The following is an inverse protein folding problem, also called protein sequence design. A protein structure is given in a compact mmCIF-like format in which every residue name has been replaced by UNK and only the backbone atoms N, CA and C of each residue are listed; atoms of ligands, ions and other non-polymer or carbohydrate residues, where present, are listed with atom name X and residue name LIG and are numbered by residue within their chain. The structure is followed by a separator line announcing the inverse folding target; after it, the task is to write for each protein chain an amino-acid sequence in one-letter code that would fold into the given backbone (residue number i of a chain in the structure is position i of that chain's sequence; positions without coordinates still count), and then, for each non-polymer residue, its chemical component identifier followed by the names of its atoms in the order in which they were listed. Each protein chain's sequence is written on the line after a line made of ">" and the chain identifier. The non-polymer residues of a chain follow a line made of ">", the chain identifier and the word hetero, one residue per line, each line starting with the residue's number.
data_IF_615121040226
#
_entry.id   IF_615121040226
#
_cell.length_a   1.000
_cell.length_b   1.000
_cell.length_c   1.000
_cell.angle_alpha   90.00
_cell.angle_beta   90.00
_cell.angle_gamma   90.00
#
_symmetry.space_group_name_H-M   'P 1'
#
loop_
_entity.id
_entity.type
_entity.pdbx_description
1 polymer ?
#
# COMPACT_ATOMS: atom_id res chain seq x y z
N UNK A 1 27.16 9.02 35.42
CA UNK A 1 26.84 9.22 33.98
C UNK A 1 27.00 7.83 33.05
N UNK A 2 27.28 6.51 33.48
CA UNK A 2 26.55 4.84 32.85
C UNK A 2 25.49 4.82 32.86
N UNK A 3 25.07 5.34 33.79
CA UNK A 3 23.06 5.46 33.80
C UNK A 3 22.25 5.70 32.21
N UNK A 4 22.66 6.70 31.71
CA UNK A 4 21.87 7.17 30.20
C UNK A 4 22.67 6.08 29.27
N UNK A 5 23.76 5.64 29.20
CA UNK A 5 24.02 4.82 27.88
C UNK A 5 23.73 3.56 28.25
N UNK A 6 22.79 2.98 29.67
CA UNK A 6 22.45 2.23 29.74
C UNK A 6 20.93 1.77 30.11
N UNK A 7 20.53 2.48 31.00
CA UNK A 7 19.21 2.24 31.04
C UNK A 7 18.16 3.37 29.90
N UNK A 8 18.66 4.17 29.43
CA UNK A 8 17.85 5.24 28.30
C UNK A 8 18.24 4.64 27.29
N UNK A 9 19.22 3.70 26.48
CA UNK A 9 19.28 3.56 25.27
C UNK A 9 18.50 2.36 25.04
N UNK A 10 18.04 1.52 26.00
CA UNK A 10 16.83 0.28 25.63
C UNK A 10 15.80 0.82 25.58
N UNK A 11 14.86 2.15 25.21
CA UNK A 11 13.87 2.66 24.71
C UNK A 11 14.64 3.55 23.61
N UNK A 12 13.92 2.75 22.34
CA UNK A 12 13.81 3.94 21.27
C UNK A 12 13.76 5.55 21.25
N UNK A 13 14.71 6.40 20.80
CA UNK A 13 13.88 8.15 20.65
C UNK A 13 13.10 7.91 19.56
N UNK A 14 11.61 8.04 19.54
CA UNK A 14 10.56 7.99 18.56
C UNK A 14 9.98 9.36 18.65
N UNK A 15 10.34 9.79 17.55
CA UNK A 15 9.83 11.38 17.04
C UNK A 15 8.56 10.56 16.15
N UNK A 16 7.52 10.86 17.22
CA UNK A 16 6.39 11.04 16.14
C UNK A 16 5.59 12.23 16.07
N UNK A 17 5.34 12.37 14.73
CA UNK A 17 4.67 13.63 14.38
C UNK A 17 2.64 13.58 14.10
N UNK A 18 2.29 14.14 13.92
CA UNK A 18 1.09 13.92 13.59
C UNK A 18 0.60 13.28 12.66
N UNK A 19 0.15 12.09 12.57
CA UNK A 19 -0.48 11.22 11.24
C UNK A 19 -1.03 12.48 10.12
N UNK A 20 -0.46 12.21 9.46
CA UNK A 20 -1.36 13.12 7.88
C UNK A 20 -2.94 12.75 8.09
N UNK A 21 -3.51 13.68 7.85
CA UNK A 21 -5.17 12.95 7.84
C UNK A 21 -5.60 12.30 6.65
N UNK A 22 -5.25 11.07 6.56
CA UNK A 22 -5.57 10.60 5.05
C UNK A 22 -6.51 9.90 5.19
N UNK A 23 -7.47 10.49 6.09
CA UNK A 23 -9.23 9.57 6.29
C UNK A 23 -9.88 9.84 5.02
N UNK A 24 -10.04 11.36 4.87
CA UNK A 24 -10.78 11.41 3.67
C UNK A 24 -10.36 10.61 2.34
N UNK A 25 -9.34 11.05 2.17
CA UNK A 25 -8.39 10.34 1.23
C UNK A 25 -9.36 8.77 0.95
N UNK A 26 -8.90 7.80 2.01
CA UNK A 26 -9.28 6.66 2.14
C UNK A 26 -10.67 6.40 1.67
N UNK A 27 -11.99 7.11 2.17
CA UNK A 27 -13.18 6.94 1.83
C UNK A 27 -13.28 7.50 0.83
N UNK A 28 -12.43 8.41 -0.04
CA UNK A 28 -13.00 8.69 -1.24
C UNK A 28 -12.21 7.46 -2.39
N UNK A 29 -11.29 7.04 -1.99
CA UNK A 29 -10.64 5.75 -2.81
C UNK A 29 -12.12 4.50 -2.52
N UNK A 30 -12.09 4.57 -1.35
CA UNK A 30 -12.92 3.43 -1.13
C UNK A 30 -14.45 3.50 -2.17
N UNK A 31 -14.80 4.52 -2.12
CA UNK A 31 -15.87 4.69 -3.48
C UNK A 31 -15.69 4.16 -4.48
N UNK A 32 -14.74 4.32 -4.86
CA UNK A 32 -14.01 3.96 -6.70
C UNK A 32 -13.52 2.44 -6.63
N UNK A 33 -13.14 1.69 -5.44
CA UNK A 33 -12.46 0.37 -5.61
C UNK A 33 -13.44 -0.77 -6.10
N UNK A 34 -14.82 -0.72 -5.75
CA UNK A 34 -15.80 -1.45 -6.31
C UNK A 34 -16.26 -1.31 -7.48
N UNK A 35 -15.80 -0.57 -8.30
CA UNK A 35 -16.14 -0.54 -9.40
C UNK A 35 -15.09 -1.28 -10.58
N UNK A 36 -14.09 -1.33 -10.08
CA UNK A 36 -12.77 -1.96 -10.73
C UNK A 36 -13.14 -3.29 -10.73
N UNK A 37 -12.42 -3.79 -12.37
CA UNK A 37 -12.88 -5.25 -12.52
C UNK A 37 -11.44 -5.70 -12.62
N UNK A 38 -11.22 -7.00 -11.98
CA UNK A 38 -9.86 -7.62 -11.99
C UNK A 38 -10.03 -8.29 -13.24
N UNK A 39 -8.66 -8.41 -13.61
CA UNK A 39 -8.42 -9.29 -14.93
C UNK A 39 -7.35 -10.42 -14.17
N UNK A 40 -7.29 -12.00 -14.96
CA UNK A 40 -6.82 -13.00 -14.74
C UNK A 40 -5.27 -12.91 -14.37
N UNK A 41 -4.73 -12.09 -15.56
CA UNK A 41 -2.85 -12.20 -15.37
C UNK A 41 -2.77 -10.85 -16.01
N UNK A 42 -1.54 -9.99 -15.19
CA UNK A 42 -0.65 -9.13 -15.88
C UNK A 42 -0.59 -8.46 -17.28
N UNK A 43 -0.64 -7.32 -17.36
CA UNK A 43 -0.49 -7.44 -19.06
C UNK A 43 0.82 -7.29 -19.14
N UNK A 44 1.35 -7.89 -20.46
CA UNK A 44 2.18 -8.35 -20.99
C UNK A 44 2.59 -7.98 -22.57
N UNK A 45 3.60 -8.60 -23.35
CA UNK A 45 3.56 -8.51 -24.64
C UNK A 45 2.61 -9.49 -25.15
N UNK A 46 2.36 -10.75 -24.89
CA UNK A 46 1.78 -11.36 -25.13
C UNK A 46 0.13 -11.47 -24.75
N UNK A 47 -0.41 -11.18 -23.44
CA UNK A 47 -1.47 -10.94 -23.48
C UNK A 47 -2.10 -9.36 -22.81
N UNK A 48 -3.12 -8.74 -23.05
CA UNK A 48 -3.38 -7.45 -22.81
C UNK A 48 -4.97 -7.90 -22.62
N UNK A 49 -5.01 -7.54 -20.92
CA UNK A 49 -6.75 -8.20 -20.43
C UNK A 49 -7.83 -6.74 -20.49
N UNK A 50 -9.02 -6.62 -20.39
CA UNK A 50 -9.67 -5.64 -20.12
C UNK A 50 -10.09 -5.45 -19.08
N UNK A 51 -9.23 -6.17 -17.80
CA UNK A 51 -9.62 -5.50 -16.32
C UNK A 51 -8.91 -3.95 -16.27
N UNK A 52 -8.76 -3.88 -14.79
CA UNK A 52 -8.72 -2.86 -14.54
C UNK A 52 -6.87 -2.86 -13.33
N UNK A 53 -7.03 -3.99 -12.81
CA UNK A 53 -5.79 -4.67 -12.03
C UNK A 53 -5.76 -5.74 -12.31
N UNK A 54 -4.35 -6.21 -12.07
CA UNK A 54 -4.02 -7.86 -11.57
C UNK A 54 -3.61 -7.94 -10.14
N UNK A 55 -4.10 -9.30 -9.59
CA UNK A 55 -3.45 -9.56 -8.10
C UNK A 55 -2.73 -10.67 -8.50
N UNK A 56 -1.07 -10.39 -7.54
CA UNK A 56 -0.10 -11.09 -7.59
C UNK A 56 -0.38 -11.84 -6.11
N UNK A 57 -0.95 -12.79 -5.97
CA UNK A 57 -1.43 -13.76 -4.83
C UNK A 57 0.05 -13.96 -4.32
N UNK A 58 0.93 -14.43 -4.42
CA UNK A 58 2.08 -15.19 -4.16
C UNK A 58 2.97 -13.81 -3.36
N UNK A 59 3.18 -12.70 -4.16
CA UNK A 59 3.79 -11.54 -3.44
C UNK A 59 2.85 -10.52 -2.65
N UNK A 60 1.60 -10.78 -2.72
CA UNK A 60 0.11 -9.95 -2.06
C UNK A 60 0.31 -8.50 -2.80
N UNK A 61 0.36 -8.45 -3.73
CA UNK A 61 0.63 -6.91 -4.22
C UNK A 61 -0.83 -7.00 -5.74
N UNK A 62 -0.97 -5.81 -5.87
CA UNK A 62 -2.39 -5.46 -6.65
C UNK A 62 -1.48 -4.20 -7.59
N UNK A 63 -0.90 -4.82 -8.54
CA UNK A 63 -0.81 -3.82 -9.69
C UNK A 63 -1.96 -3.28 -10.85
N UNK A 64 -1.91 -2.26 -11.36
CA UNK A 64 -2.81 -1.55 -11.98
C UNK A 64 -2.24 -1.86 -13.66
N UNK A 65 -3.44 -2.19 -14.46
CA UNK A 65 -3.09 -1.84 -15.47
C UNK A 65 -3.47 -0.38 -15.92
N UNK A 66 -3.04 -0.19 -17.82
CA UNK A 66 -2.90 0.67 -18.20
C UNK A 66 -4.74 1.45 -18.40
N UNK A 67 -5.46 0.77 -17.62
CA UNK A 67 -7.48 0.83 -18.19
C UNK A 67 -7.36 1.33 -17.12
N UNK A 68 -6.93 1.43 -15.57
CA UNK A 68 -7.73 1.35 -14.44
C UNK A 68 -6.81 2.82 -14.19
#
# INVERSE_FOLDING_TARGET
>A
VDSILIDEARTPLIISGPAEDSSEMYKRVNKIIPHLIRQEKEDSETFQGEGHFSVDEKSRQVNLTERG
#
